data_IF_488803413041
#
_entry.id   IF_488803413041
#
_cell.length_a   1.000
_cell.length_b   1.000
_cell.length_c   1.000
_cell.angle_alpha   90.00
_cell.angle_beta   90.00
_cell.angle_gamma   90.00
#
_symmetry.space_group_name_H-M   'P 1'
#
loop_
_entity.id
_entity.type
_entity.pdbx_description
1 polymer ?
#
# COMPACT_ATOMS: atom_id res chain seq x y z
N UNK A 1 4.59 -24.67 18.37
CA UNK A 1 4.98 -23.02 18.29
C UNK A 1 4.42 -22.25 19.28
N UNK A 2 5.11 -22.12 20.49
CA UNK A 2 4.05 -21.50 21.60
C UNK A 2 3.69 -19.56 21.21
N UNK A 3 2.59 -19.49 21.28
CA UNK A 3 1.67 -18.53 20.76
C UNK A 3 2.21 -17.49 21.67
N UNK A 4 3.04 -17.22 22.59
CA UNK A 4 3.48 -16.07 22.92
C UNK A 4 4.75 -15.54 22.41
N UNK A 5 5.24 -16.36 21.50
CA UNK A 5 6.76 -16.65 21.04
C UNK A 5 6.22 -15.75 19.56
N UNK A 6 5.21 -16.00 18.97
CA UNK A 6 4.79 -16.26 17.80
C UNK A 6 4.29 -14.88 17.47
N UNK A 7 3.21 -14.11 18.68
CA UNK A 7 3.20 -12.63 19.22
C UNK A 7 4.33 -11.93 19.50
N UNK A 8 5.47 -12.45 19.84
CA UNK A 8 6.63 -11.85 20.16
C UNK A 8 7.79 -11.48 18.55
N UNK A 9 7.40 -12.55 17.81
CA UNK A 9 7.93 -12.31 16.34
C UNK A 9 7.88 -11.23 15.56
N UNK A 10 6.62 -10.70 15.85
CA UNK A 10 6.09 -8.88 15.54
C UNK A 10 6.95 -8.30 16.10
N UNK A 11 7.51 -7.88 16.69
CA UNK A 11 8.44 -7.15 17.28
C UNK A 11 9.67 -7.18 16.65
N UNK A 12 10.12 -5.73 16.56
CA UNK A 12 11.46 -5.47 15.63
C UNK A 12 12.52 -6.65 16.65
N UNK A 13 13.77 -6.72 15.13
CA UNK A 13 14.84 -7.51 16.10
C UNK A 13 15.59 -7.40 17.02
N UNK A 14 15.88 -5.84 16.88
CA UNK A 14 16.74 -5.17 17.50
C UNK A 14 15.83 -4.95 19.01
N UNK A 15 14.72 -4.88 18.91
CA UNK A 15 13.78 -4.38 20.43
C UNK A 15 14.02 -5.99 21.19
N UNK A 16 13.57 -6.77 20.54
CA UNK A 16 13.54 -8.50 20.60
C UNK A 16 14.89 -8.88 21.52
N UNK A 17 15.94 -8.35 21.02
CA UNK A 17 17.38 -8.87 21.03
C UNK A 17 17.58 -8.48 22.83
N UNK A 18 16.68 -7.01 23.29
CA UNK A 18 17.01 -6.73 24.36
C UNK A 18 15.54 -7.32 25.27
N UNK A 19 14.50 -7.04 24.90
CA UNK A 19 13.71 -7.17 25.87
C UNK A 19 12.31 -8.44 25.67
N UNK A 20 12.78 -8.97 24.65
CA UNK A 20 12.65 -10.43 24.28
C UNK A 20 12.18 -11.82 25.65
N UNK A 21 12.95 -11.85 26.41
CA UNK A 21 13.06 -12.39 28.16
C UNK A 21 12.11 -11.98 28.80
N UNK A 22 12.46 -10.71 29.15
CA UNK A 22 11.21 -9.94 30.28
C UNK A 22 9.77 -9.44 29.88
N UNK A 23 9.34 -9.65 28.44
CA UNK A 23 8.57 -9.83 27.73
C UNK A 23 7.64 -11.16 27.96
N UNK A 24 8.91 -12.09 27.71
CA UNK A 24 8.31 -13.77 27.81
C UNK A 24 7.68 -13.79 29.02
N UNK A 25 8.50 -13.08 29.79
CA UNK A 25 8.30 -13.80 31.39
C UNK A 25 7.59 -13.18 31.83
N UNK A 26 6.83 -11.84 31.60
CA UNK A 26 5.28 -11.19 31.59
C UNK A 26 4.11 -12.15 31.03
N UNK A 27 4.06 -12.12 29.75
CA UNK A 27 3.69 -12.85 28.93
C UNK A 27 2.99 -14.41 29.40
N UNK A 28 4.11 -15.19 30.36
CA UNK A 28 4.08 -16.43 30.42
C UNK A 28 3.27 -16.54 32.07
N UNK A 29 3.38 -15.31 32.87
CA UNK A 29 2.89 -15.09 34.46
C UNK A 29 1.39 -14.83 34.16
N UNK A 30 0.61 -14.96 32.80
CA UNK A 30 -0.78 -14.54 32.90
C UNK A 30 -1.30 -15.11 31.57
N UNK A 31 -2.29 -15.53 31.77
CA UNK A 31 -3.40 -16.15 30.48
C UNK A 31 -3.91 -15.19 29.89
N UNK A 32 -3.78 -15.17 28.59
CA UNK A 32 -3.65 -14.08 27.75
C UNK A 32 -5.19 -13.60 27.20
N UNK A 33 -5.61 -12.20 27.51
CA UNK A 33 -6.85 -12.08 27.28
C UNK A 33 -6.60 -11.48 25.76
N UNK A 34 -8.42 -11.49 25.14
CA UNK A 34 -7.92 -10.61 23.78
C UNK A 34 -8.04 -9.32 23.38
N UNK A 35 -8.02 -8.74 25.04
CA UNK A 35 -7.04 -7.11 24.88
C UNK A 35 -6.04 -6.92 24.91
N UNK A 36 -5.49 -8.08 25.84
CA UNK A 36 -3.98 -8.43 25.82
C UNK A 36 -3.17 -8.78 24.71
N UNK A 37 -3.43 -9.10 23.72
CA UNK A 37 -3.43 -9.48 22.30
C UNK A 37 -3.40 -8.02 21.34
N UNK A 38 -4.45 -7.41 21.69
CA UNK A 38 -4.53 -6.27 21.22
C UNK A 38 -3.59 -5.16 21.66
N UNK A 39 -3.43 -5.15 22.74
CA UNK A 39 -2.51 -4.57 23.17
C UNK A 39 -1.02 -4.85 22.95
N UNK A 40 -0.33 -5.73 23.07
CA UNK A 40 0.66 -6.55 22.34
C UNK A 40 1.03 -6.49 21.17
N UNK A 41 -0.49 -6.27 20.21
CA UNK A 41 -0.42 -5.46 18.89
C UNK A 41 0.31 -4.62 18.73
N UNK A 42 -0.33 -3.43 19.54
CA UNK A 42 -0.28 -2.20 19.79
C UNK A 42 0.92 -1.47 19.99
N UNK A 43 1.90 -2.39 21.09
CA UNK A 43 3.12 -2.47 21.75
C UNK A 43 4.13 -3.21 20.43
N UNK A 44 3.32 -4.05 19.87
CA UNK A 44 4.85 -4.09 18.83
C UNK A 44 4.57 -3.23 17.64
N UNK A 45 3.60 -2.42 17.03
CA UNK A 45 3.15 -1.64 16.06
C UNK A 45 4.20 -0.37 16.70
N UNK A 46 3.97 -0.08 18.12
CA UNK A 46 4.74 1.03 18.54
C UNK A 46 6.16 1.23 19.19
N UNK A 47 6.37 -0.51 18.97
CA UNK A 47 8.08 -0.73 18.39
C UNK A 47 8.58 -0.42 17.40
N UNK A 48 7.87 -0.60 16.45
CA UNK A 48 8.35 -0.14 14.91
C UNK A 48 8.08 0.83 14.54
N UNK A 49 7.02 1.84 15.27
CA UNK A 49 7.39 3.11 15.11
C UNK A 49 8.45 4.16 15.74
N UNK A 50 9.12 3.58 16.92
CA UNK A 50 9.95 4.02 17.79
C UNK A 50 10.78 3.47 17.58
N UNK A 51 12.13 3.66 16.79
CA UNK A 51 13.19 2.59 16.18
C UNK A 51 14.04 2.89 17.70
N UNK A 52 14.18 3.85 18.53
CA UNK A 52 14.89 4.59 19.44
C UNK A 52 14.98 3.40 20.06
N UNK A 53 14.04 3.10 20.74
CA UNK A 53 13.83 1.83 21.91
C UNK A 53 14.60 0.68 22.15
N UNK A 54 15.53 0.47 20.60
CA UNK A 54 16.18 -0.61 21.26
C UNK A 54 18.19 0.10 20.92
N UNK A 55 17.78 0.84 20.60
CA UNK A 55 19.08 1.59 19.73
C UNK A 55 20.02 2.48 21.30
N UNK A 56 19.79 2.69 22.55
CA UNK A 56 20.34 3.19 23.94
C UNK A 56 21.82 2.28 24.00
N UNK A 57 22.88 3.02 23.36
CA UNK A 57 24.33 2.24 23.67
C UNK A 57 25.12 1.73 22.25
N UNK A 58 24.49 2.11 20.94
CA UNK A 58 25.37 1.80 19.96
C UNK A 58 25.63 3.34 19.68
N UNK A 59 26.61 2.97 19.12
CA UNK A 59 27.42 4.33 18.43
C UNK A 59 26.71 5.28 16.91
N UNK A 60 27.45 6.62 17.41
CA UNK A 60 26.52 7.33 16.45
C UNK A 60 26.38 6.98 14.85
N UNK A 61 27.18 6.38 14.42
CA UNK A 61 27.70 5.84 12.86
C UNK A 61 26.78 4.61 12.53
N UNK A 62 26.28 3.86 13.81
CA UNK A 62 25.40 3.04 13.50
C UNK A 62 24.13 2.97 13.82
N UNK A 63 23.64 3.90 14.34
CA UNK A 63 22.55 4.52 14.86
C UNK A 63 21.91 5.41 13.45
N UNK A 64 22.67 6.21 12.75
CA UNK A 64 22.55 6.35 11.81
C UNK A 64 22.18 5.59 10.57
N UNK A 65 23.05 4.90 10.21
CA UNK A 65 22.91 3.43 9.65
C UNK A 65 21.55 2.74 9.64
N UNK A 66 21.11 2.41 11.09
CA UNK A 66 19.80 2.19 11.34
C UNK A 66 18.69 2.88 10.72
N UNK A 67 19.00 3.73 11.37
CA UNK A 67 17.82 5.15 10.76
C UNK A 67 17.97 5.14 9.14
N UNK A 68 18.72 5.29 8.04
CA UNK A 68 18.58 5.02 6.60
C UNK A 68 17.95 4.04 6.34
N UNK A 69 18.06 2.86 7.22
CA UNK A 69 17.43 1.49 6.43
C UNK A 69 16.37 1.21 7.31
N UNK A 70 15.43 2.30 8.34
CA UNK A 70 14.70 2.16 8.90
C UNK A 70 13.96 3.04 7.91
N UNK A 71 13.97 4.12 7.16
CA UNK A 71 13.67 4.83 6.28
C UNK A 71 13.38 4.55 4.78
N UNK A 72 14.63 3.67 4.45
CA UNK A 72 14.03 2.88 3.18
C UNK A 72 12.88 1.71 3.09
N UNK A 73 13.19 1.48 4.42
CA UNK A 73 12.11 0.26 4.92
C UNK A 73 10.65 1.36 5.12
N UNK A 74 10.58 1.94 5.32
CA UNK A 74 9.15 2.70 5.54
C UNK A 74 8.67 3.45 4.15
N UNK A 75 9.49 3.74 3.21
CA UNK A 75 9.29 4.01 2.00
C UNK A 75 9.12 3.15 1.24
N UNK A 76 9.58 2.28 1.11
CA UNK A 76 8.76 0.75 0.48
C UNK A 76 8.02 0.47 0.91
N UNK A 77 7.50 0.25 2.53
CA UNK A 77 6.08 0.21 2.49
C UNK A 77 5.12 0.97 2.49
N UNK A 78 5.54 2.22 2.29
CA UNK A 78 4.44 3.28 1.75
C UNK A 78 3.82 3.11 0.48
N UNK A 79 5.03 2.93 -0.43
CA UNK A 79 4.90 2.26 -1.89
C UNK A 79 3.99 1.12 -2.10
N UNK A 80 4.22 -0.33 -1.13
CA UNK A 80 3.23 -1.38 -1.40
C UNK A 80 2.06 -0.74 -0.94
N UNK A 81 1.78 0.28 0.22
CA UNK A 81 0.45 0.22 0.58
C UNK A 81 -0.34 1.64 -0.70
N UNK A 82 0.91 2.34 -1.14
CA UNK A 82 0.28 3.39 -2.67
C UNK A 82 -0.35 2.20 -3.87
N UNK A 83 0.12 1.08 -3.98
CA UNK A 83 0.12 -0.19 -5.02
C UNK A 83 -1.53 -0.78 -4.34
N UNK A 84 -1.14 -1.19 -2.90
CA UNK A 84 -2.59 -2.02 -2.73
C UNK A 84 -3.77 -0.70 -2.83
N UNK A 85 -3.87 1.07 -2.85
CA UNK A 85 -4.88 1.76 -3.07
C UNK A 85 -5.45 1.80 -4.22
N UNK A 86 -4.14 1.79 -5.04
CA UNK A 86 -4.49 1.99 -6.34
C UNK A 86 -5.39 0.50 -7.01
N UNK A 87 -4.97 -0.47 -6.19
CA UNK A 87 -5.96 -1.70 -6.47
C UNK A 87 -7.29 -1.28 -6.38
N UNK A 88 -7.54 -1.00 -4.84
CA UNK A 88 -8.54 -0.79 -4.51
C UNK A 88 -9.71 0.68 -5.56
N UNK A 89 -8.99 1.54 -6.19
CA UNK A 89 -9.20 2.20 -6.52
C UNK A 89 -9.55 2.07 -8.21
N UNK A 90 -9.25 1.05 -8.71
CA UNK A 90 -9.36 0.25 -9.80
C UNK A 90 -10.84 -0.13 -9.56
N UNK A 91 -10.93 -1.00 -8.64
CA UNK A 91 -12.66 -1.75 -8.18
C UNK A 91 -13.52 -0.10 -8.23
N UNK A 92 -13.05 1.21 -7.67
CA UNK A 92 -13.63 2.12 -7.84
C UNK A 92 -14.47 2.50 -8.95
N UNK A 93 -13.30 2.28 -9.86
CA UNK A 93 -13.25 3.15 -11.35
C UNK A 93 -14.19 2.05 -12.19
N UNK A 94 -14.16 0.56 -11.86
CA UNK A 94 -15.34 -0.54 -12.21
C UNK A 94 -16.74 -0.16 -11.61
N UNK A 95 -16.99 0.51 -10.13
CA UNK A 95 -18.02 1.00 -9.66
C UNK A 95 -19.11 2.21 -10.52
N UNK A 96 -17.97 2.88 -11.13
CA UNK A 96 -18.29 4.78 -11.79
C UNK A 96 -18.77 3.59 -13.04
N UNK A 97 -18.16 3.41 -13.57
CA UNK A 97 -18.39 2.98 -15.48
C UNK A 97 -19.85 3.13 -16.12
N UNK A 98 -21.00 2.37 -15.40
CA UNK A 98 -22.18 2.54 -15.81
C UNK A 98 -22.46 3.89 -16.38
N UNK A 99 -23.06 3.81 -17.64
CA UNK A 99 -23.88 5.09 -17.92
C UNK A 99 -24.96 6.04 -16.90
N UNK A 100 -25.69 5.31 -15.84
CA UNK A 100 -26.21 5.56 -14.93
C UNK A 100 -25.67 6.18 -14.19
N UNK A 101 -24.79 5.64 -13.55
CA UNK A 101 -23.72 6.43 -12.93
C UNK A 101 -23.18 8.35 -13.62
N UNK A 102 -22.78 7.51 -14.57
CA UNK A 102 -22.85 9.44 -15.38
C UNK A 102 -23.89 10.41 -15.15
N UNK A 103 -24.72 10.29 -15.53
CA UNK A 103 -26.11 10.87 -15.35
C UNK A 103 -26.36 11.15 -14.08
N UNK A 104 -25.94 10.33 -13.16
CA UNK A 104 -26.12 10.97 -11.33
C UNK A 104 -25.33 11.49 -10.87
N UNK A 105 -24.04 11.67 -11.64
CA UNK A 105 -22.74 12.40 -11.03
C UNK A 105 -23.70 13.83 -11.53
N UNK A 106 -23.84 13.83 -12.44
CA UNK A 106 -24.19 15.07 -13.53
C UNK A 106 -25.14 16.07 -12.68
N UNK A 107 -26.41 14.94 -12.04
CA UNK A 107 -27.48 15.86 -11.70
C UNK A 107 -26.76 15.74 -9.74
N UNK A 108 -26.08 15.30 -9.11
CA UNK A 108 -26.24 15.50 -7.53
C UNK A 108 -24.67 16.52 -7.27
N UNK A 109 -24.39 17.65 -7.24
CA UNK A 109 -23.66 18.51 -6.73
C UNK A 109 -22.22 17.84 -6.05
N UNK A 110 -23.33 16.98 -4.64
CA UNK A 110 -22.21 16.41 -3.83
C UNK A 110 -21.38 15.33 -4.42
N UNK A 111 -21.96 14.52 -5.16
CA UNK A 111 -21.83 13.29 -6.20
C UNK A 111 -20.46 13.64 -6.95
N UNK A 112 -20.98 14.77 -7.69
CA UNK A 112 -20.33 15.36 -8.46
C UNK A 112 -18.64 15.56 -7.82
N UNK A 113 -17.99 16.57 -6.94
CA UNK A 113 -17.52 16.76 -6.23
C UNK A 113 -16.75 16.12 -5.63
N UNK A 114 -16.82 14.61 -5.12
CA UNK A 114 -16.46 13.91 -4.33
C UNK A 114 -15.74 12.50 -5.76
N UNK A 115 -16.37 12.81 -6.47
CA UNK A 115 -15.39 12.45 -7.89
C UNK A 115 -14.38 13.14 -8.59
N UNK A 116 -14.80 14.11 -8.24
CA UNK A 116 -13.71 15.17 -9.06
C UNK A 116 -12.39 14.99 -8.14
N UNK A 117 -12.83 15.29 -6.77
CA UNK A 117 -11.84 15.07 -6.03
C UNK A 117 -10.97 13.94 -6.05
N UNK A 118 -11.79 12.80 -6.11
CA UNK A 118 -10.75 11.32 -6.52
C UNK A 118 -10.05 11.27 -7.46
N UNK A 119 -10.29 12.07 -8.90
CA UNK A 119 -9.50 12.08 -10.04
C UNK A 119 -8.45 13.11 -9.63
N UNK A 120 -8.83 14.49 -9.60
CA UNK A 120 -7.79 14.85 -8.74
C UNK A 120 -6.39 14.72 -8.28
N UNK A 121 -7.15 13.77 -7.07
CA UNK A 121 -5.75 13.05 -5.98
C UNK A 121 -5.23 12.33 -6.71
N UNK A 122 -6.02 11.37 -7.08
CA UNK A 122 -5.40 10.33 -8.01
C UNK A 122 -4.00 10.98 -8.75
N UNK A 123 -4.41 11.74 -9.52
CA UNK A 123 -3.17 12.17 -10.56
C UNK A 123 -2.00 12.87 -9.83
N UNK A 124 -2.64 14.07 -8.59
CA UNK A 124 -1.89 14.30 -7.65
C UNK A 124 -0.88 13.54 -6.85
N UNK A 125 -1.60 12.28 -6.28
CA UNK A 125 -0.63 10.98 -5.21
C UNK A 125 0.31 10.48 -6.35
N UNK A 126 0.32 9.93 -7.61
CA UNK A 126 1.01 9.33 -8.58
C UNK A 126 2.21 10.29 -8.89
N UNK A 127 1.79 11.74 -9.01
CA UNK A 127 3.16 12.72 -9.83
C UNK A 127 3.53 12.26 -8.47
N UNK A 128 3.41 12.72 -7.43
CA UNK A 128 4.04 12.74 -5.94
C UNK A 128 5.12 11.42 -5.69
N UNK A 129 4.67 10.30 -6.38
CA UNK A 129 4.93 8.93 -6.29
C UNK A 129 6.16 8.91 -7.17
N UNK A 130 5.68 9.42 -8.64
CA UNK A 130 6.61 9.28 -9.74
C UNK A 130 8.06 10.48 -9.08
N UNK A 131 7.72 11.45 -8.44
CA UNK A 131 8.67 12.22 -8.26
C UNK A 131 9.18 11.87 -7.12
N UNK A 132 8.81 11.26 -6.21
CA UNK A 132 10.18 10.44 -5.31
C UNK A 132 10.27 9.29 -5.84
N UNK A 133 9.91 8.46 -6.84
CA UNK A 133 10.44 7.13 -6.64
C UNK A 133 11.62 7.15 -8.36
N UNK A 134 11.03 8.07 -8.53
CA UNK A 134 11.98 8.14 -10.31
C UNK A 134 13.57 8.23 -9.96
N UNK A 135 13.79 9.30 -9.52
CA UNK A 135 15.28 10.10 -9.16
C UNK A 135 16.12 8.50 -8.03
N UNK A 136 14.78 7.60 -7.57
CA UNK A 136 15.57 6.32 -6.50
C UNK A 136 15.81 5.20 -7.77
N UNK A 137 14.62 5.17 -8.62
CA UNK A 137 14.79 4.36 -9.76
C UNK A 137 16.25 4.65 -10.25
N UNK A 138 16.39 5.92 -11.14
CA UNK A 138 17.39 6.12 -11.89
C UNK A 138 18.78 5.61 -11.03
N UNK A 139 18.58 6.14 -9.83
CA UNK A 139 19.97 5.24 -9.41
C UNK A 139 20.53 3.97 -9.28
N UNK A 140 19.44 3.48 -9.04
CA UNK A 140 19.56 1.84 -8.72
C UNK A 140 19.66 1.86 -10.36
N UNK A 141 19.40 1.68 -11.67
CA UNK A 141 19.73 1.81 -12.82
C UNK A 141 21.18 2.14 -13.15
N UNK A 142 21.75 3.39 -12.56
CA UNK A 142 22.95 3.91 -12.73
C UNK A 142 23.93 2.75 -11.96
N UNK A 143 23.79 2.60 -10.76
CA UNK A 143 24.69 1.56 -10.05
C UNK A 143 24.15 0.17 -10.57
N UNK A 144 23.44 -0.13 -11.16
CA UNK A 144 23.28 -1.24 -11.47
C UNK A 144 24.26 -1.81 -13.12
N UNK A 145 24.08 -0.31 -13.62
CA UNK A 145 24.93 -0.29 -14.95
C UNK A 145 26.86 -0.15 -14.76
N UNK A 146 26.51 0.86 -13.63
CA UNK A 146 28.16 0.80 -13.17
C UNK A 146 29.01 -0.60 -12.94
N UNK A 147 28.25 -1.27 -12.58
CA UNK A 147 28.36 -2.57 -11.16
C UNK A 147 28.34 -3.64 -12.11
N UNK A 148 27.87 -3.78 -13.35
CA UNK A 148 27.76 -4.85 -14.25
C UNK A 148 26.58 -6.17 -13.58
N UNK A 149 25.52 -5.24 -12.30
CA UNK A 149 24.59 -6.24 -11.79
C UNK A 149 23.24 -6.46 -12.96
N UNK A 150 23.12 -6.95 -13.96
CA UNK A 150 22.53 -6.91 -14.67
C UNK A 150 21.01 -7.89 -13.79
N UNK A 151 20.53 -8.69 -12.78
CA UNK A 151 19.78 -9.21 -11.65
C UNK A 151 19.06 -8.02 -11.61
N UNK A 152 19.72 -6.88 -11.21
CA UNK A 152 19.02 -5.72 -10.78
C UNK A 152 18.01 -4.95 -11.84
N UNK A 153 18.91 -4.63 -13.39
CA UNK A 153 17.84 -4.27 -14.02
C UNK A 153 16.64 -5.47 -14.80
N UNK A 154 16.95 -6.28 -14.31
CA UNK A 154 16.06 -7.91 -14.64
C UNK A 154 14.80 -6.97 -13.81
N UNK A 155 14.86 -7.06 -12.52
CA UNK A 155 13.71 -7.20 -11.41
C UNK A 155 13.44 -5.74 -11.65
N UNK A 156 13.85 -4.32 -11.85
CA UNK A 156 12.80 -3.17 -12.47
C UNK A 156 12.28 -3.57 -14.09
N UNK A 157 12.52 -4.78 -14.73
CA UNK A 157 11.64 -5.10 -16.07
C UNK A 157 10.41 -5.86 -15.39
N UNK A 158 10.41 -6.19 -14.44
CA UNK A 158 9.79 -7.13 -13.80
C UNK A 158 8.26 -6.47 -13.81
N UNK A 159 7.77 -5.48 -13.62
CA UNK A 159 6.69 -4.62 -13.59
C UNK A 159 6.14 -4.73 -15.13
N UNK A 160 7.09 -4.64 -15.78
CA UNK A 160 6.70 -4.05 -17.44
C UNK A 160 6.37 -5.71 -18.07
N UNK A 161 6.98 -6.41 -17.52
CA UNK A 161 6.60 -7.78 -18.36
C UNK A 161 5.34 -8.45 -17.51
N UNK A 162 4.99 -8.21 -16.87
CA UNK A 162 3.79 -8.40 -15.52
C UNK A 162 2.96 -7.74 -15.98
N UNK A 163 2.94 -6.41 -16.37
CA UNK A 163 1.76 -5.72 -17.45
C UNK A 163 1.06 -6.50 -18.67
N UNK A 164 2.34 -6.75 -19.56
CA UNK A 164 2.04 -7.18 -20.80
C UNK A 164 1.57 -8.07 -20.45
N UNK A 165 1.65 -9.08 -19.63
CA UNK A 165 1.42 -10.83 -19.39
C UNK A 165 0.21 -10.19 -19.21
N UNK A 166 -0.50 -9.22 -18.23
CA UNK A 166 -1.79 -9.24 -18.10
C UNK A 166 -2.32 -8.23 -19.12
N UNK A 167 -2.15 -8.03 -19.82
CA UNK A 167 -3.06 -7.36 -21.61
C UNK A 167 -3.35 -8.88 -21.91
N UNK A 168 -1.97 -9.52 -22.02
CA UNK A 168 -2.29 -10.74 -22.77
C UNK A 168 -3.00 -11.56 -22.60
N UNK A 169 -3.70 -11.58 -21.15
CA UNK A 169 -4.80 -12.93 -20.60
C UNK A 169 -5.58 -11.51 -20.64
N UNK A 170 -6.53 -10.55 -20.74
CA UNK A 170 -6.93 -9.64 -21.20
C UNK A 170 -7.64 -10.01 -22.45
N UNK A 171 -6.89 -9.72 -23.36
CA UNK A 171 -7.06 -9.92 -25.21
C UNK A 171 -7.06 -11.66 -25.40
N UNK A 172 -6.55 -12.51 -25.09
CA UNK A 172 -6.70 -14.00 -24.82
C UNK A 172 -8.19 -14.45 -24.50
N UNK A 173 -8.44 -13.93 -23.03
CA UNK A 173 -10.23 -14.23 -22.64
C UNK A 173 -11.06 -13.41 -23.50
N UNK A 174 -10.77 -12.45 -24.22
CA UNK A 174 -11.42 -11.92 -25.03
C UNK A 174 -11.46 -12.90 -26.57
N UNK A 175 -10.89 -12.69 -27.49
CA UNK A 175 -10.47 -13.51 -28.25
C UNK A 175 -10.99 -15.12 -28.12
N UNK A 176 -10.73 -15.34 -27.13
CA UNK A 176 -11.51 -17.09 -26.92
C UNK A 176 -12.68 -17.28 -26.57
N UNK A 177 -13.30 -16.35 -26.48
CA UNK A 177 -14.96 -16.31 -25.95
C UNK A 177 -15.75 -15.07 -26.27
N UNK A 178 -16.03 -14.53 -27.45
CA UNK A 178 -16.57 -13.41 -28.32
C UNK A 178 -17.97 -13.97 -28.05
N UNK A 179 -18.61 -13.19 -27.01
CA UNK A 179 -20.30 -12.78 -27.31
C UNK A 179 -21.46 -14.25 -26.89
N UNK A 180 -21.07 -15.13 -25.86
CA UNK A 180 -22.35 -15.26 -25.07
C UNK A 180 -21.85 -16.56 -24.00
N UNK A 181 -21.29 -16.02 -22.70
CA UNK A 181 -20.85 -16.41 -21.68
C UNK A 181 -22.14 -16.63 -20.78
N UNK A 182 -21.66 -18.07 -20.40
CA UNK A 182 -22.87 -18.50 -19.26
C UNK A 182 -22.48 -17.60 -17.79
N UNK A 183 -23.75 -17.18 -16.51
CA UNK A 183 -23.17 -16.24 -15.96
C UNK A 183 -22.22 -16.93 -14.68
N UNK A 184 -22.08 -18.19 -14.90
CA UNK A 184 -20.65 -18.97 -14.21
C UNK A 184 -19.41 -19.01 -15.26
N UNK A 185 -19.46 -18.40 -16.57
CA UNK A 185 -18.31 -18.65 -17.03
C UNK A 185 -17.56 -17.08 -17.11
N UNK A 186 -18.50 -15.97 -16.72
CA UNK A 186 -18.44 -14.77 -16.34
C UNK A 186 -17.70 -14.61 -14.95
N UNK A 187 -18.25 -15.16 -14.35
CA UNK A 187 -17.80 -15.53 -12.58
C UNK A 187 -16.07 -15.87 -12.40
N UNK A 188 -16.37 -16.84 -13.65
CA UNK A 188 -14.77 -17.47 -13.73
C UNK A 188 -13.74 -16.67 -14.49
N UNK A 189 -13.84 -16.07 -15.42
CA UNK A 189 -13.32 -14.54 -16.40
C UNK A 189 -12.95 -13.72 -15.41
N UNK A 190 -13.72 -13.21 -14.61
CA UNK A 190 -13.82 -12.10 -13.38
C UNK A 190 -12.67 -12.25 -12.47
N UNK A 191 -12.97 -13.68 -11.82
CA UNK A 191 -11.66 -14.54 -10.91
C UNK A 191 -10.48 -14.58 -11.21
N UNK A 192 -10.65 -14.67 -12.58
CA UNK A 192 -9.17 -14.78 -13.45
C UNK A 192 -8.59 -13.86 -13.84
N UNK A 193 -9.28 -12.49 -14.13
CA UNK A 193 -8.44 -11.12 -14.54
C UNK A 193 -8.57 -10.73 -13.33
N UNK A 194 -8.90 -10.70 -12.05
CA UNK A 194 -8.71 -10.13 -10.89
C UNK A 194 -7.42 -10.72 -10.18
N UNK A 195 -6.95 -12.16 -10.37
CA UNK A 195 -6.41 -12.94 -9.84
C UNK A 195 -5.16 -12.50 -10.35
N UNK A 196 -4.89 -12.42 -11.87
CA UNK A 196 -3.77 -12.14 -12.55
C UNK A 196 -3.65 -10.92 -12.62
N UNK A 197 -4.26 -9.83 -12.44
CA UNK A 197 -3.83 -8.44 -11.74
C UNK A 197 -3.54 -8.45 -10.59
N UNK A 198 -3.80 -9.00 -9.69
CA UNK A 198 -3.57 -9.05 -8.34
C UNK A 198 -1.99 -9.82 -8.03
N UNK A 199 -1.92 -10.81 -8.53
CA UNK A 199 -0.67 -11.56 -8.85
C UNK A 199 0.22 -10.45 -9.79
N UNK A 200 0.24 -10.03 -10.77
CA UNK A 200 0.97 -8.89 -11.53
C UNK A 200 1.45 -7.69 -10.15
N UNK A 201 0.28 -7.25 -9.48
CA UNK A 201 0.84 -6.49 -8.75
C UNK A 201 1.43 -6.90 -7.76
N UNK A 202 1.59 -8.23 -7.11
CA UNK A 202 2.30 -7.96 -6.03
C UNK A 202 4.00 -8.66 -6.47
N UNK A 203 4.17 -8.92 -7.80
CA UNK A 203 5.21 -9.50 -8.63
C UNK A 203 6.04 -8.18 -8.30
N UNK A 204 5.49 -7.52 -9.32
CA UNK A 204 6.07 -6.15 -10.00
C UNK A 204 6.53 -5.26 -8.28
N UNK A 205 5.54 -4.94 -7.74
CA UNK A 205 6.08 -4.17 -6.22
C UNK A 205 6.94 -5.05 -5.56
N UNK A 206 6.99 -6.12 -5.38
CA UNK A 206 7.88 -7.27 -4.61
C UNK A 206 8.97 -6.87 -5.35
N UNK A 207 8.90 -7.26 -6.75
CA UNK A 207 10.52 -7.13 -7.54
C UNK A 207 11.11 -5.45 -7.83
N UNK A 208 10.24 -4.30 -7.59
CA UNK A 208 10.82 -2.86 -7.51
C UNK A 208 11.23 -2.76 -5.67
N UNK A 209 10.63 -3.49 -4.56
CA UNK A 209 11.14 -3.37 -3.29
C UNK A 209 12.18 -4.11 -3.32
N UNK A 210 12.59 -5.45 -3.67
CA UNK A 210 13.66 -6.57 -3.74
C UNK A 210 15.09 -5.88 -4.75
N UNK A 211 14.72 -4.73 -5.76
CA UNK A 211 15.85 -3.75 -6.55
C UNK A 211 16.07 -3.10 -5.71
N UNK A 212 15.05 -2.12 -5.10
CA UNK A 212 15.67 -1.19 -4.21
C UNK A 212 16.45 -1.63 -3.25
N UNK A 213 15.92 -2.63 -2.79
CA UNK A 213 16.47 -3.65 -1.20
C UNK A 213 17.98 -3.60 -1.49
N UNK A 214 18.12 -4.10 -2.55
CA UNK A 214 19.74 -4.35 -2.85
C UNK A 214 20.77 -3.65 -3.00
N UNK A 215 20.21 -2.40 -3.87
CA UNK A 215 21.01 -0.92 -4.12
C UNK A 215 21.49 -0.17 -3.01
N UNK A 216 22.22 -0.12 -3.65
CA UNK A 216 23.16 1.12 -2.79
C UNK A 216 22.39 2.74 -3.26
N UNK A 217 21.58 3.34 -2.31
CA UNK A 217 20.78 4.78 -2.68
C UNK A 217 21.82 5.46 -1.22
N UNK A 218 22.69 6.80 -1.79
CA UNK A 218 22.62 8.07 -1.64
C UNK A 218 21.23 8.39 -0.56
N UNK A 219 21.82 8.94 0.28
CA UNK A 219 21.09 9.35 2.01
C UNK A 219 20.59 10.36 1.53
N UNK A 220 20.57 11.06 1.00
CA UNK A 220 19.68 12.99 0.15
C UNK A 220 18.94 12.70 -0.84
N UNK A 221 18.93 11.16 -1.35
CA UNK A 221 17.42 10.75 -2.32
C UNK A 221 16.62 10.62 -1.67
N UNK A 222 16.65 9.60 -0.43
CA UNK A 222 15.86 8.78 0.43
C UNK A 222 15.30 9.97 1.09
N UNK A 223 16.14 11.27 1.61
CA UNK A 223 15.73 12.10 2.24
C UNK A 223 14.68 13.13 1.75
N UNK A 224 15.17 13.18 0.32
CA UNK A 224 14.00 13.97 -0.84
C UNK A 224 12.39 13.09 -0.68
N UNK A 225 13.14 11.46 -0.93
CA UNK A 225 11.47 11.24 -1.09
C UNK A 225 10.51 10.68 -0.03
N UNK A 226 10.86 11.37 1.85
CA UNK A 226 10.13 11.72 2.14
C UNK A 226 8.87 13.00 1.91
N UNK A 227 9.36 14.02 1.52
CA UNK A 227 8.30 14.96 1.02
C UNK A 227 7.10 14.54 -0.02
N UNK A 228 7.07 14.04 -0.89
CA UNK A 228 6.55 13.51 -1.81
C UNK A 228 5.83 12.14 -0.94
N UNK A 229 6.41 11.67 -0.26
CA UNK A 229 5.27 10.27 0.63
C UNK A 229 4.57 11.04 1.18
N UNK A 230 4.85 12.18 2.08
CA UNK A 230 3.64 12.92 2.80
C UNK A 230 2.76 13.38 1.81
N UNK A 231 3.10 14.04 0.77
CA UNK A 231 2.26 14.50 -0.09
C UNK A 231 1.43 13.03 -0.72
N UNK A 232 1.41 11.69 -0.82
CA UNK A 232 1.16 11.01 -1.35
C UNK A 232 0.18 9.82 -0.12
N UNK A 233 0.48 9.93 1.00
CA UNK A 233 -0.36 9.97 1.80
C UNK A 233 -1.46 10.80 2.27
N UNK A 234 -1.27 12.29 2.66
CA UNK A 234 -2.45 12.89 2.67
C UNK A 234 -2.93 12.74 1.47
N UNK A 235 -2.85 12.51 -0.02
CA UNK A 235 -3.82 12.71 -0.59
C UNK A 235 -4.67 11.33 -0.72
N UNK A 236 -4.07 10.10 -0.38
CA UNK A 236 -4.80 8.86 0.09
C UNK A 236 -5.75 8.82 0.98
N UNK A 237 -5.67 9.70 2.05
CA UNK A 237 -6.20 9.77 2.95
C UNK A 237 -7.56 10.93 3.17
N UNK A 238 -7.25 11.65 1.82
CA UNK A 238 -8.20 13.11 0.70
C UNK A 238 -9.19 12.03 0.01
N UNK A 239 -8.56 11.08 -0.59
CA UNK A 239 -9.26 10.18 -1.74
C UNK A 239 -10.09 9.14 -0.97
N UNK A 240 -9.84 8.58 0.20
CA UNK A 240 -10.81 7.77 1.18
C UNK A 240 -11.85 8.45 1.67
N UNK A 241 -11.44 9.42 2.19
CA UNK A 241 -13.25 10.54 2.39
C UNK A 241 -13.45 10.93 1.81
N UNK A 242 -13.52 11.00 0.46
CA UNK A 242 -14.33 11.51 -0.73
C UNK A 242 -14.75 10.24 -1.57
N UNK A 243 -14.23 8.97 -0.99
CA UNK A 243 -14.66 7.86 -1.61
C UNK A 243 -15.79 7.47 -0.48
N UNK A 244 -15.94 7.37 0.89
CA UNK A 244 -16.89 7.25 1.85
C UNK A 244 -18.00 8.48 1.74
N UNK A 245 -17.74 9.31 1.20
CA UNK A 245 -18.96 10.77 1.06
C UNK A 245 -19.81 10.19 -0.21
N UNK A 246 -18.69 10.42 -1.02
CA UNK A 246 -19.54 9.59 -2.43
C UNK A 246 -20.21 8.64 -2.35
N UNK A 247 -19.90 7.53 -1.72
CA UNK A 247 -20.97 6.34 -1.69
C UNK A 247 -21.84 6.57 -0.28
N UNK A 248 -21.73 7.12 0.53
CA UNK A 248 -23.31 7.89 1.57
C UNK A 248 -24.20 8.54 0.53
N UNK A 249 -23.60 9.62 -0.40
CA UNK A 249 -24.48 10.34 -0.74
C UNK A 249 -24.88 9.55 -1.84
N UNK A 250 -24.78 8.47 -2.71
CA UNK A 250 -25.18 7.79 -3.30
C UNK A 250 -26.32 7.00 -2.80
N UNK A 251 -25.84 6.05 -1.80
CA UNK A 251 -27.15 5.63 -0.64
C UNK A 251 -28.08 6.36 -0.75
N UNK A 252 -28.09 7.79 -0.30
CA UNK A 252 -28.74 8.31 0.16
C UNK A 252 -29.70 9.02 -1.23
N UNK A 253 -29.60 9.02 -2.14
CA UNK A 253 -29.88 9.62 -3.07
C UNK A 253 -30.48 8.62 -4.03
N UNK A 254 -30.11 7.74 -4.08
CA UNK A 254 -30.45 6.20 -4.94
C UNK A 254 -30.17 5.38 -4.76
N UNK A 255 -31.04 4.66 -3.31
CA UNK A 255 -30.55 3.68 -2.65
C UNK A 255 -30.35 2.15 -4.04
N UNK A 256 -31.74 2.04 -4.66
CA UNK A 256 -31.96 1.38 -5.90
C UNK A 256 -30.34 1.18 -6.21
N UNK A 257 -28.94 1.40 -6.55
CA UNK A 257 -28.01 1.74 -7.31
C UNK A 257 -27.15 0.38 -6.30
N UNK A 258 -26.97 0.39 -4.96
CA UNK A 258 -26.97 -0.45 -4.58
C UNK A 258 -27.23 -2.06 -4.02
N UNK A 259 -28.77 -2.05 -4.98
CA UNK A 259 -29.32 -3.08 -4.89
C UNK A 259 -29.19 -4.69 -6.07
N UNK A 260 -28.08 -4.60 -6.78
CA UNK A 260 -28.14 -5.41 -7.80
C UNK A 260 -27.23 -6.79 -7.04
N UNK A 261 -28.34 -7.99 -7.66
CA UNK A 261 -28.02 -9.30 -7.05
C UNK A 261 -26.79 -9.92 -7.89
N UNK A 262 -26.08 -9.47 -8.73
CA UNK A 262 -25.12 -10.04 -9.83
C UNK A 262 -23.81 -10.16 -9.27
N UNK A 263 -23.78 -9.78 -8.18
CA UNK A 263 -22.26 -10.25 -7.45
C UNK A 263 -20.96 -9.02 -7.46
N UNK A 264 -20.18 -9.00 -6.62
CA UNK A 264 -19.09 -8.50 -6.63
C UNK A 264 -18.53 -7.69 -7.93
N UNK A 265 -18.42 -8.29 -9.04
CA UNK A 265 -17.37 -8.46 -10.09
C UNK A 265 -19.03 -7.65 -11.17
N UNK A 266 -19.80 -7.66 -10.86
CA UNK A 266 -20.85 -7.17 -11.94
C UNK A 266 -21.96 -6.17 -11.58
N UNK A 267 -22.26 -5.68 -10.23
CA UNK A 267 -23.24 -5.09 -9.71
C UNK A 267 -22.60 -4.30 -8.57
N UNK A 268 -23.13 -2.99 -9.07
CA UNK A 268 -22.56 -2.00 -7.75
C UNK A 268 -23.21 -1.95 -6.40
N UNK A 269 -22.25 -3.30 -5.62
CA UNK A 269 -23.04 -3.51 -4.52
C UNK A 269 -22.68 -2.93 -3.23
N UNK A 270 -23.71 -2.86 -2.42
CA UNK A 270 -22.99 -1.99 -1.06
C UNK A 270 -22.07 -2.92 -0.65
N UNK A 271 -21.64 -4.37 -0.70
CA UNK A 271 -20.59 -5.12 -0.29
C UNK A 271 -19.07 -4.25 -0.98
N UNK A 272 -19.22 -4.43 -2.37
CA UNK A 272 -17.79 -4.29 -3.19
C UNK A 272 -17.52 -2.63 -2.58
N UNK A 273 -18.58 -1.69 -2.40
CA UNK A 273 -18.30 -0.35 -2.04
C UNK A 273 -17.28 -0.28 -0.82
N UNK A 274 -17.80 -1.14 -0.28
CA UNK A 274 -17.33 -1.17 1.55
C UNK A 274 -16.06 -1.81 1.37
N UNK A 275 -16.09 -2.61 0.77
CA UNK A 275 -14.89 -3.50 0.61
C UNK A 275 -13.68 -2.46 0.48
N UNK A 276 -14.13 -1.95 -1.32
CA UNK A 276 -13.15 -0.82 -1.46
C UNK A 276 -12.43 -0.15 -0.27
N UNK A 277 -13.62 0.46 0.59
CA UNK A 277 -13.52 1.39 1.43
C UNK A 277 -12.58 0.96 2.37
N UNK A 278 -13.01 -0.19 2.74
CA UNK A 278 -12.01 -1.04 4.41
C UNK A 278 -10.51 -1.13 3.45
N UNK A 279 -10.68 -1.76 2.19
CA UNK A 279 -8.74 -1.40 1.94
C UNK A 279 -8.15 -0.49 1.61
N UNK A 280 -9.14 0.69 0.73
CA UNK A 280 -8.05 2.20 0.98
C UNK A 280 -7.93 2.75 2.78
N UNK A 281 -8.95 2.65 2.96
CA UNK A 281 -8.45 2.71 4.91
C UNK A 281 -7.73 1.80 5.14
N UNK A 282 -7.29 0.34 5.54
CA UNK A 282 -6.24 0.01 5.82
C UNK A 282 -4.94 -0.12 5.32
N UNK A 283 -5.10 -0.02 3.58
CA UNK A 283 -3.70 1.25 3.23
C UNK A 283 -3.30 2.56 3.44
N UNK A 284 -4.30 3.11 3.47
CA UNK A 284 -4.48 4.40 4.06
C UNK A 284 -3.26 4.86 5.30
N UNK A 285 -3.74 4.08 6.37
CA UNK A 285 -3.53 3.79 7.78
C UNK A 285 -1.93 3.23 7.80
N UNK A 286 -1.83 2.18 6.79
CA UNK A 286 -0.19 1.77 6.65
C UNK A 286 0.34 3.09 6.29
N UNK A 287 0.25 3.52 5.19
CA UNK A 287 0.77 4.70 5.00
C UNK A 287 0.68 6.30 5.57
N UNK A 288 0.08 6.25 6.55
CA UNK A 288 -0.04 7.02 7.77
C UNK A 288 1.74 6.60 8.99
N UNK A 289 1.21 5.24 9.50
CA UNK A 289 1.79 4.88 9.93
C UNK A 289 3.42 5.21 9.87
N UNK A 290 3.85 4.80 8.59
CA UNK A 290 5.44 4.44 7.82
C UNK A 290 5.06 5.79 7.78
N UNK A 291 4.46 6.96 7.08
CA UNK A 291 5.16 8.05 7.38
C UNK A 291 5.61 9.04 8.64
N UNK A 292 4.94 8.61 9.43
CA UNK A 292 5.59 9.23 11.15
C UNK A 292 6.78 8.65 11.48
N UNK A 293 6.79 7.39 11.43
CA UNK A 293 7.87 6.37 11.52
C UNK A 293 9.33 7.39 10.56
N UNK A 294 8.85 7.34 9.10
CA UNK A 294 9.72 8.38 8.07
C UNK A 294 10.18 9.44 8.73
N UNK A 295 9.70 10.54 9.48
CA UNK A 295 9.42 11.83 9.96
C UNK A 295 10.30 11.78 11.03
N UNK A 296 10.22 10.92 12.01
CA UNK A 296 10.79 10.86 13.27
C UNK A 296 12.14 10.08 12.65
N UNK A 297 12.48 9.26 11.83
CA UNK A 297 14.06 9.07 11.44
C UNK A 297 14.35 9.98 10.50
N UNK A 298 14.11 10.91 9.66
CA UNK A 298 14.07 12.11 9.27
C UNK A 298 14.62 13.21 10.51
N UNK A 299 13.95 13.47 11.20
CA UNK A 299 14.22 14.67 12.29
C UNK A 299 15.68 14.37 13.18
N UNK A 300 16.11 13.00 13.48
CA UNK A 300 16.99 12.72 13.60
C UNK A 300 18.33 12.88 13.15
N UNK A 301 18.09 12.40 11.65
CA UNK A 301 19.08 12.22 10.87
C UNK A 301 19.64 13.84 10.64
N UNK A 302 19.12 14.84 10.80
CA UNK A 302 19.15 16.08 10.58
C UNK A 302 20.04 16.65 12.35
N UNK A 303 19.50 16.24 13.69
CA UNK A 303 20.25 16.51 14.72
C UNK A 303 21.87 16.07 14.52
N UNK A 304 22.07 14.59 14.04
CA UNK A 304 22.80 14.09 14.12
C UNK A 304 24.11 14.59 13.05
N UNK A 305 24.06 15.48 12.27
CA UNK A 305 24.39 16.21 11.27
C UNK A 305 24.80 17.96 11.48
N UNK A 306 24.29 18.11 12.41
CA UNK A 306 24.02 19.63 12.82
C UNK A 306 25.11 19.70 13.98
#
# INVERSE_FOLDING_TARGET
MNIYKLLLCLYPRTWRDRYEEEMLMILASRPLSLFDSIDVLGGALDAHLHPRLGTTGLSLTERARLMLLSLRGSLLTIFCAYVGFILAGLGFQKLTESATMQVLTQRDPVISLSFQVILVGAVVALLAVLAGGLPIAVAVIRSALANKRWGLLFLLAVPVLAFIVFLMVIVFLETAHPGSQSPEQKALYGCLILGTLLAAAIVSAGAVCSAVARSEIPGSLLRFAVLPSILTTGTMALILISTIVWGLGLRASVPQIFSGYQGIMRTSTMGTWLGIVIAMAGTTVLAILFVIRSLLAYSMLRKATA
#
